data_IF_218778189844
#
_entry.id   IF_218778189844
#
_cell.length_a   1.000
_cell.length_b   1.000
_cell.length_c   1.000
_cell.angle_alpha   90.00
_cell.angle_beta   90.00
_cell.angle_gamma   90.00
#
_symmetry.space_group_name_H-M   'P 1'
#
loop_
_entity.id
_entity.type
_entity.pdbx_description
1 polymer ?
#
# COMPACT_ATOMS: atom_id res chain seq x y z
N UNK A 1 -20.04 -3.59 28.73
CA UNK A 1 -20.26 -3.97 26.99
C UNK A 1 -18.88 -3.22 26.37
N UNK A 2 -17.63 -3.55 26.42
CA UNK A 2 -16.22 -3.27 26.29
C UNK A 2 -16.61 -3.50 24.65
N UNK A 3 -16.25 -2.86 23.93
CA UNK A 3 -16.70 -3.20 22.26
C UNK A 3 -15.53 -2.38 21.78
N UNK A 4 -14.08 -2.66 21.75
CA UNK A 4 -13.42 -1.95 21.53
C UNK A 4 -13.47 -1.76 19.85
N UNK A 5 -13.30 -1.35 19.29
CA UNK A 5 -13.41 -1.01 17.55
C UNK A 5 -12.50 -2.18 16.60
N UNK A 6 -13.07 -3.21 16.79
CA UNK A 6 -12.44 -4.26 15.79
C UNK A 6 -13.24 -4.56 14.86
N UNK A 7 -13.64 -3.23 14.29
CA UNK A 7 -14.68 -3.07 12.61
C UNK A 7 -13.32 -3.76 11.54
N UNK A 8 -13.90 -5.06 11.23
CA UNK A 8 -13.01 -5.77 9.69
C UNK A 8 -12.83 -4.23 8.87
N UNK A 9 -11.46 -3.97 8.74
CA UNK A 9 -11.26 -3.35 7.44
C UNK A 9 -12.63 -2.76 6.67
N UNK A 10 -12.91 -2.20 6.58
CA UNK A 10 -14.26 -1.50 5.79
C UNK A 10 -13.55 -2.12 4.11
N UNK A 11 -14.17 -2.96 3.27
CA UNK A 11 -13.94 -3.03 1.82
C UNK A 11 -13.60 -1.72 1.23
N UNK A 12 -14.45 -0.96 1.24
CA UNK A 12 -13.99 0.43 0.85
C UNK A 12 -12.88 1.11 1.33
N UNK A 13 -12.29 1.09 2.20
CA UNK A 13 -10.68 1.84 2.48
C UNK A 13 -9.60 0.86 2.39
N UNK A 14 -9.86 -0.63 2.05
CA UNK A 14 -9.12 -1.61 1.11
C UNK A 14 -8.96 -1.46 0.13
N UNK A 15 -9.96 -0.65 -0.66
CA UNK A 15 -9.88 -1.04 -1.55
C UNK A 15 -9.35 0.77 -2.26
N UNK A 16 -9.50 1.75 -1.59
CA UNK A 16 -8.82 3.20 -1.52
C UNK A 16 -7.27 2.91 -1.60
N UNK A 17 -6.39 2.34 -0.44
CA UNK A 17 -5.29 2.12 -0.33
C UNK A 17 -4.66 1.14 -1.43
N UNK A 18 -5.16 0.26 -1.93
CA UNK A 18 -4.84 -0.76 -3.28
C UNK A 18 -4.75 -0.18 -4.40
N UNK A 19 -5.97 0.60 -4.47
CA UNK A 19 -6.08 0.96 -5.97
C UNK A 19 -5.46 2.83 -6.81
N UNK A 20 -4.80 3.17 -5.19
CA UNK A 20 -3.70 4.37 -5.59
C UNK A 20 -2.81 3.95 -6.96
N UNK A 21 -2.31 4.20 -7.75
CA UNK A 21 -1.02 4.38 -8.69
C UNK A 21 0.43 4.50 -7.63
N UNK A 22 1.03 4.14 -7.73
CA UNK A 22 2.15 4.43 -7.03
C UNK A 22 2.89 5.65 -6.50
N UNK A 23 3.23 6.21 -5.71
CA UNK A 23 3.37 7.80 -5.78
C UNK A 23 5.13 7.47 -4.77
N UNK A 24 6.32 8.58 -5.89
CA UNK A 24 7.43 8.02 -5.86
C UNK A 24 7.55 9.25 -4.18
N UNK A 25 6.78 9.87 -3.96
CA UNK A 25 6.91 11.08 -3.33
C UNK A 25 7.72 12.08 -3.46
N UNK A 26 9.10 12.48 -2.53
CA UNK A 26 10.00 13.55 -2.75
C UNK A 26 10.76 12.93 -1.27
N UNK A 27 12.18 13.88 -1.83
CA UNK A 27 13.18 13.61 -1.10
C UNK A 27 14.30 13.37 -2.22
N UNK A 28 15.71 12.39 -1.80
CA UNK A 28 16.85 12.27 -2.48
C UNK A 28 17.13 10.67 -2.61
N UNK A 29 16.62 9.51 -1.78
CA UNK A 29 16.56 8.41 -1.19
C UNK A 29 15.97 7.77 -2.54
N UNK A 30 16.39 6.48 -2.80
CA UNK A 30 16.12 5.47 -3.65
C UNK A 30 15.74 4.48 -3.35
N UNK A 31 14.50 4.32 -2.55
CA UNK A 31 14.29 2.88 -1.50
C UNK A 31 13.00 2.08 -2.38
N UNK A 32 13.11 1.18 -3.00
CA UNK A 32 12.40 -0.20 -3.36
C UNK A 32 11.62 0.03 -2.58
N UNK A 33 10.32 -0.18 -3.28
CA UNK A 33 8.88 -0.85 -2.19
C UNK A 33 8.29 -1.57 -2.80
N UNK A 34 6.90 -1.93 -2.28
CA UNK A 34 5.94 -2.92 -3.21
C UNK A 34 5.09 -2.23 -3.35
N UNK A 35 3.96 -2.04 -4.13
CA UNK A 35 2.60 -1.67 -4.60
C UNK A 35 1.62 -2.75 -5.36
N UNK A 36 0.26 -2.95 -5.17
CA UNK A 36 -0.85 -3.60 -5.49
C UNK A 36 -0.90 -2.81 -6.97
N UNK A 37 -0.54 -3.60 -8.11
CA UNK A 37 -1.05 -3.23 -9.44
C UNK A 37 -2.32 -4.14 -9.24
N UNK A 38 -3.25 -3.47 -9.51
CA UNK A 38 -4.64 -4.04 -9.85
C UNK A 38 -5.31 -4.14 -11.28
N UNK A 39 -4.24 -3.76 -12.21
CA UNK A 39 -4.07 -4.33 -13.72
C UNK A 39 -4.27 -5.59 -13.85
N UNK A 40 -3.12 -6.02 -13.15
CA UNK A 40 -2.50 -7.37 -12.95
C UNK A 40 -2.85 -8.25 -12.25
N UNK A 41 -3.03 -7.49 -10.53
CA UNK A 41 -3.80 -8.19 -9.61
C UNK A 41 -2.38 -8.87 -8.69
N UNK A 42 -1.43 -8.12 -8.96
CA UNK A 42 -0.82 -8.25 -8.34
C UNK A 42 0.80 -7.39 -7.91
N UNK A 43 1.53 -7.81 -7.06
CA UNK A 43 2.53 -6.59 -6.16
C UNK A 43 3.52 -6.21 -6.97
N UNK A 44 3.94 -5.07 -7.47
CA UNK A 44 5.26 -4.75 -8.06
C UNK A 44 6.10 -3.97 -7.45
N UNK A 45 7.45 -3.84 -7.68
CA UNK A 45 8.10 -2.91 -7.28
C UNK A 45 8.44 -1.19 -7.98
N UNK A 46 8.60 -0.46 -6.90
CA UNK A 46 8.80 0.91 -7.34
C UNK A 46 9.70 1.90 -6.63
N UNK A 47 10.17 2.81 -7.23
CA UNK A 47 11.29 3.50 -6.70
C UNK A 47 10.32 4.70 -5.74
N UNK A 48 10.66 4.94 -3.86
CA UNK A 48 9.88 5.64 -3.29
C UNK A 48 11.32 6.49 -2.51
N UNK A 49 11.14 7.79 -2.73
CA UNK A 49 11.91 8.84 -2.80
C UNK A 49 12.46 9.80 -0.88
N UNK A 50 11.06 8.66 -0.08
CA UNK A 50 11.66 8.14 1.48
C UNK A 50 10.94 9.17 2.33
N UNK A 51 10.05 10.53 1.41
CA UNK A 51 9.14 10.78 1.86
C UNK A 51 7.62 11.72 1.35
N UNK A 52 6.89 12.02 2.03
CA UNK A 52 5.15 11.68 1.31
C UNK A 52 4.77 10.65 0.37
N UNK A 53 4.32 10.68 -0.54
CA UNK A 53 3.94 9.56 -0.76
C UNK A 53 2.29 9.28 -0.56
N UNK A 54 1.71 8.10 -1.03
CA UNK A 54 0.27 7.28 -0.55
C UNK A 54 0.49 5.92 0.05
N UNK A 55 -0.10 5.30 0.34
CA UNK A 55 -0.30 4.47 1.22
C UNK A 55 -0.13 3.02 0.89
N UNK A 56 -0.28 2.42 -0.81
CA UNK A 56 -0.06 2.04 -1.55
C UNK A 56 1.67 1.50 -1.83
N UNK A 57 2.03 1.19 -0.48
CA UNK A 57 3.73 1.56 -0.33
C UNK A 57 4.30 0.74 0.88
N UNK A 58 4.70 -0.64 0.35
CA UNK A 58 4.76 -1.40 1.64
C UNK A 58 6.56 -1.61 1.29
N UNK A 59 6.84 -1.85 2.65
CA UNK A 59 8.51 -2.60 2.66
C UNK A 59 8.71 -3.68 1.97
N UNK A 60 7.83 -4.48 1.99
CA UNK A 60 7.91 -5.92 1.69
C UNK A 60 6.80 -6.37 1.08
N UNK A 61 7.18 -7.68 0.02
CA UNK A 61 6.19 -8.00 -1.25
C UNK A 61 4.85 -8.80 0.43
N UNK A 62 5.28 -9.45 0.85
CA UNK A 62 4.43 -10.75 1.29
C UNK A 62 2.81 -9.52 2.04
N UNK A 63 3.12 -8.55 3.35
CA UNK A 63 2.70 -7.26 3.57
C UNK A 63 1.59 -6.80 1.89
N UNK A 64 2.37 -6.22 0.94
CA UNK A 64 1.08 -5.97 -0.14
C UNK A 64 0.44 -6.96 -0.46
N UNK A 65 0.24 -8.61 -0.89
CA UNK A 65 -0.51 -9.41 -0.94
C UNK A 65 -1.53 -9.76 0.01
N UNK A 66 -1.21 -9.78 1.42
CA UNK A 66 -1.88 -10.31 2.44
C UNK A 66 -2.76 -8.60 2.60
N UNK A 67 -2.68 -7.30 2.54
CA UNK A 67 -3.17 -6.45 2.81
C UNK A 67 -4.09 -6.33 1.23
N UNK A 68 -3.60 -6.76 0.17
CA UNK A 68 -4.45 -5.94 -1.04
C UNK A 68 -5.08 -6.73 -1.98
N UNK A 69 -4.59 -8.61 -1.30
CA UNK A 69 -5.14 -9.44 -2.67
C UNK A 69 -6.40 -10.23 -1.55
#
# INVERSE_FOLDING_TARGET
>A
KLIIEISPLSTDQTRGRCWQEPDPGSGSKSLTRWYYNNATNQCATFVYKGTNGNENNFQYRDDCLDYCR
#
